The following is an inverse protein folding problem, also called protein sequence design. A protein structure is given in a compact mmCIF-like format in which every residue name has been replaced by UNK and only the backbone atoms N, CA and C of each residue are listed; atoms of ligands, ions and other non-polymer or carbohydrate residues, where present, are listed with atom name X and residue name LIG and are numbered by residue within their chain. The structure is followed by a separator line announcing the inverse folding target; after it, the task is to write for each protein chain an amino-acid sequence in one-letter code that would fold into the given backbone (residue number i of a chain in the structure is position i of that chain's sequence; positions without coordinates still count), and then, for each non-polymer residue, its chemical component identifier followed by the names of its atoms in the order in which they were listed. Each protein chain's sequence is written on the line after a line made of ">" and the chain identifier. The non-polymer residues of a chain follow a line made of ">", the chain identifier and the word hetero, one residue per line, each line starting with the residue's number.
data_IF_817583362632
#
_entry.id   IF_817583362632
#
_cell.length_a   1.000
_cell.length_b   1.000
_cell.length_c   1.000
_cell.angle_alpha   90.00
_cell.angle_beta   90.00
_cell.angle_gamma   90.00
#
_symmetry.space_group_name_H-M   'P 1'
#
loop_
_entity.id
_entity.type
_entity.pdbx_description
1 polymer ?
#
# COMPACT_ATOMS: atom_id res chain seq x y z
N UNK A 1 -6.71 14.88 0.71
CA UNK A 1 -5.44 14.33 0.81
C UNK A 1 -6.06 13.75 2.30
N UNK A 2 -6.77 14.75 3.29
CA UNK A 2 -6.81 14.24 5.18
C UNK A 2 -7.39 12.74 4.94
N UNK A 3 -8.80 12.54 4.01
CA UNK A 3 -10.03 11.59 3.78
C UNK A 3 -9.52 10.55 3.83
N UNK A 4 -8.18 10.06 2.34
CA UNK A 4 -7.32 9.37 1.69
C UNK A 4 -6.38 8.66 2.35
N UNK A 5 -5.63 9.76 3.28
CA UNK A 5 -5.09 8.99 4.60
C UNK A 5 -5.22 8.57 5.46
N UNK A 6 -6.55 9.17 6.17
CA UNK A 6 -7.47 8.19 7.28
C UNK A 6 -7.91 7.31 6.30
N UNK A 7 -8.53 7.02 5.43
CA UNK A 7 -8.75 5.91 5.03
C UNK A 7 -8.30 4.77 5.08
N UNK A 8 -6.81 5.41 4.10
CA UNK A 8 -5.93 3.95 4.45
C UNK A 8 -5.10 3.41 5.30
N UNK A 9 -4.88 4.57 6.49
CA UNK A 9 -4.86 4.08 8.19
C UNK A 9 -5.84 3.18 8.27
N UNK A 10 -7.18 3.40 8.26
CA UNK A 10 -7.68 2.54 9.05
C UNK A 10 -7.88 1.13 8.39
N UNK A 11 -7.94 0.74 6.95
CA UNK A 11 -7.81 0.01 6.38
C UNK A 11 -6.42 -0.53 6.51
N UNK A 12 -5.04 -0.08 6.87
CA UNK A 12 -4.24 -0.97 8.10
C UNK A 12 -4.38 -1.42 9.07
N UNK A 13 -5.13 -0.82 10.00
CA UNK A 13 -5.83 -1.21 10.78
C UNK A 13 -5.84 -2.68 10.91
N UNK A 14 -7.13 -2.79 10.02
CA UNK A 14 -8.14 -3.87 10.05
C UNK A 14 -6.81 -4.90 9.39
N UNK A 15 -6.00 -4.64 8.96
CA UNK A 15 -4.62 -6.03 8.50
C UNK A 15 -4.59 -6.62 9.73
N UNK A 16 -4.16 -5.42 10.96
CA UNK A 16 -3.09 -5.61 11.94
C UNK A 16 -4.27 -6.62 12.92
N UNK A 17 -5.52 -6.60 13.04
CA UNK A 17 -6.17 -6.81 13.61
C UNK A 17 -6.58 -8.36 12.98
N UNK A 18 -6.68 -8.70 11.84
CA UNK A 18 -6.54 -10.06 11.00
C UNK A 18 -5.23 -10.92 11.29
N UNK A 19 -4.08 -9.95 11.17
CA UNK A 19 -2.30 -11.04 11.61
C UNK A 19 -2.97 -11.42 13.15
N UNK A 20 -3.09 -10.71 13.89
CA UNK A 20 -2.70 -11.10 15.23
C UNK A 20 -3.96 -12.14 15.80
N UNK A 21 -4.74 -12.76 14.97
CA UNK A 21 -5.86 -13.82 15.18
C UNK A 21 -5.34 -14.96 14.72
N UNK A 22 -4.02 -14.67 14.18
CA UNK A 22 -3.27 -15.78 13.80
C UNK A 22 -2.65 -16.94 14.58
N UNK A 23 -3.02 -17.76 14.78
CA UNK A 23 -2.36 -18.98 15.79
C UNK A 23 -0.87 -18.92 15.62
N UNK A 24 -0.42 -18.97 16.97
CA UNK A 24 0.98 -19.76 17.19
C UNK A 24 1.07 -20.86 16.50
N UNK A 25 2.22 -20.97 15.46
CA UNK A 25 2.26 -22.32 14.70
C UNK A 25 3.58 -22.94 14.57
N UNK A 26 4.45 -22.40 16.22
CA UNK A 26 5.50 -22.63 16.00
C UNK A 26 5.98 -24.50 16.32
N UNK A 27 4.72 -24.99 16.61
CA UNK A 27 4.97 -26.58 17.11
C UNK A 27 4.52 -27.85 15.72
N UNK A 28 4.39 -27.32 14.30
CA UNK A 28 4.08 -28.24 13.38
C UNK A 28 5.37 -27.97 12.00
N UNK A 29 5.60 -29.14 12.34
CA UNK A 29 6.50 -29.58 11.09
C UNK A 29 5.94 -30.18 9.56
N UNK A 30 5.87 -29.67 8.93
CA UNK A 30 5.46 -30.04 7.58
C UNK A 30 5.53 -28.94 6.74
N UNK A 31 6.04 -29.53 5.54
CA UNK A 31 6.42 -28.48 4.06
C UNK A 31 5.41 -27.33 3.47
N UNK A 32 3.78 -27.37 4.45
CA UNK A 32 3.27 -25.95 3.55
C UNK A 32 3.30 -24.68 4.21
N UNK A 33 4.12 -24.70 5.50
CA UNK A 33 4.81 -23.54 6.17
C UNK A 33 5.72 -22.58 5.65
N UNK A 34 5.99 -22.75 4.84
CA UNK A 34 6.85 -22.09 4.54
C UNK A 34 6.80 -21.04 3.17
N UNK A 35 5.50 -21.49 2.53
CA UNK A 35 4.24 -20.79 1.72
C UNK A 35 3.61 -19.84 2.25
N UNK A 36 3.11 -20.03 3.84
CA UNK A 36 2.29 -19.20 4.37
C UNK A 36 3.33 -18.03 5.39
N UNK A 37 4.31 -18.33 5.37
CA UNK A 37 5.20 -17.71 6.29
C UNK A 37 5.70 -16.94 4.75
N UNK A 38 6.10 -16.88 3.32
CA UNK A 38 6.14 -15.84 2.91
C UNK A 38 4.71 -15.12 2.77
N UNK A 39 3.74 -15.42 2.27
CA UNK A 39 2.30 -14.75 2.58
C UNK A 39 2.25 -13.92 3.18
N UNK A 40 2.75 -14.36 4.84
CA UNK A 40 2.27 -13.36 5.97
C UNK A 40 3.42 -12.03 5.98
N UNK A 41 4.66 -12.25 5.36
CA UNK A 41 5.37 -11.33 5.39
C UNK A 41 5.64 -10.46 4.42
N UNK A 42 5.27 -11.00 2.89
CA UNK A 42 4.39 -9.82 2.20
C UNK A 42 3.64 -9.06 2.31
N UNK A 43 2.43 -9.79 3.03
CA UNK A 43 1.00 -9.17 3.68
C UNK A 43 1.60 -8.12 4.75
N UNK A 44 2.83 -7.96 5.70
CA UNK A 44 3.00 -7.49 6.74
C UNK A 44 4.07 -5.78 5.64
N UNK A 45 4.66 -6.83 4.80
CA UNK A 45 5.38 -5.69 4.00
C UNK A 45 4.31 -4.57 3.19
N UNK A 46 3.55 -5.18 2.53
CA UNK A 46 2.38 -4.25 2.15
C UNK A 46 1.96 -3.38 3.16
N UNK A 47 1.25 -3.64 4.36
CA UNK A 47 0.51 -2.80 5.47
C UNK A 47 1.99 -1.88 6.03
N UNK A 48 2.82 -2.54 5.83
CA UNK A 48 4.00 -1.42 6.73
C UNK A 48 4.35 -0.44 5.45
N UNK A 49 4.43 -0.37 4.02
CA UNK A 49 4.81 0.51 2.95
C UNK A 49 3.47 1.12 2.50
N UNK A 50 2.07 1.24 2.98
CA UNK A 50 1.23 1.67 2.78
C UNK A 50 0.73 2.50 3.99
N UNK A 51 1.35 2.58 5.20
CA UNK A 51 1.64 3.16 6.62
C UNK A 51 2.60 3.91 5.88
N UNK A 52 3.39 3.65 5.90
CA UNK A 52 4.60 4.66 5.51
C UNK A 52 4.22 5.91 4.32
N UNK A 53 3.56 5.62 3.57
CA UNK A 53 3.03 6.52 2.31
C UNK A 53 1.64 7.13 3.00
N UNK A 54 0.90 6.67 4.02
CA UNK A 54 0.04 7.58 4.24
C UNK A 54 0.74 8.54 5.48
N UNK A 55 1.86 8.19 5.90
CA UNK A 55 2.63 8.85 6.97
C UNK A 55 3.11 10.47 5.80
N UNK A 56 3.93 9.83 4.47
CA UNK A 56 4.50 10.96 4.01
C UNK A 56 3.29 11.98 3.25
N UNK A 57 2.36 11.08 3.18
CA UNK A 57 1.04 12.21 2.09
C UNK A 57 0.65 13.08 3.26
N UNK A 58 0.65 12.46 4.38
CA UNK A 58 -0.09 13.24 5.80
C UNK A 58 0.99 14.83 6.08
N UNK A 59 2.49 14.21 6.03
CA UNK A 59 3.14 15.46 5.71
C UNK A 59 3.31 16.31 5.02
N UNK A 60 2.96 15.97 3.72
CA UNK A 60 2.75 16.95 2.29
C UNK A 60 1.06 17.68 2.79
N UNK A 61 -0.12 17.45 3.11
CA UNK A 61 -0.95 18.01 3.67
C UNK A 61 -0.86 18.74 4.79
N UNK A 62 -0.37 18.32 5.78
CA UNK A 62 0.30 19.71 6.89
C UNK A 62 0.97 20.66 6.36
N UNK A 63 1.63 20.15 5.32
CA UNK A 63 2.20 21.87 5.02
C UNK A 63 1.93 22.94 4.07
N UNK A 64 0.42 21.84 3.37
CA UNK A 64 -0.20 23.47 3.06
C UNK A 64 -1.37 24.08 4.18
N UNK A 65 -1.26 23.74 5.15
CA UNK A 65 -1.62 23.93 6.39
C UNK A 65 -0.93 25.08 6.94
N UNK A 66 0.73 25.18 6.39
CA UNK A 66 2.11 25.82 6.89
C UNK A 66 2.31 24.68 8.41
N UNK A 67 1.50 23.50 8.58
CA UNK A 67 2.37 22.65 9.77
C UNK A 67 3.14 21.65 9.65
N UNK A 68 3.43 20.59 10.53
CA UNK A 68 4.11 19.60 10.05
C UNK A 68 5.42 19.57 10.30
N UNK A 69 6.23 18.84 9.56
CA UNK A 69 7.99 18.51 9.04
C UNK A 69 8.41 19.57 8.30
N UNK A 70 7.60 19.48 7.08
CA UNK A 70 8.59 20.28 6.09
C UNK A 70 7.88 21.27 5.99
N UNK A 71 9.58 22.45 6.00
CA UNK A 71 8.95 23.98 6.15
C UNK A 71 9.36 24.98 5.06
N UNK A 72 9.98 24.52 3.65
CA UNK A 72 10.09 24.56 2.78
C UNK A 72 9.30 23.89 1.83
N UNK A 73 9.44 24.99 0.26
CA UNK A 73 9.02 23.94 -0.44
C UNK A 73 10.08 23.50 -1.37
N UNK A 74 10.99 23.30 -1.17
CA UNK A 74 12.01 22.22 -1.79
C UNK A 74 12.10 21.22 -0.34
N UNK A 75 12.07 21.05 0.97
CA UNK A 75 11.55 19.95 1.57
C UNK A 75 9.76 19.19 0.91
N UNK A 76 9.12 19.86 0.42
CA UNK A 76 7.68 19.24 -0.07
C UNK A 76 8.20 18.69 -1.50
N UNK A 77 9.45 18.73 -1.98
CA UNK A 77 9.15 18.17 -3.65
C UNK A 77 10.14 16.88 -3.01
N UNK A 78 10.97 17.09 -2.19
CA UNK A 78 12.03 16.40 -1.48
C UNK A 78 11.16 14.56 -1.22
N UNK A 79 10.25 15.39 -0.34
CA UNK A 79 9.02 14.26 0.25
C UNK A 79 8.37 13.62 -1.04
N UNK A 80 8.19 14.20 -1.67
CA UNK A 80 7.19 14.00 -3.07
C UNK A 80 8.33 12.71 -4.12
N UNK A 81 9.37 12.84 -4.32
CA UNK A 81 10.26 12.18 -4.54
C UNK A 81 10.51 10.63 -3.70
N UNK A 82 10.56 10.81 -2.46
CA UNK A 82 10.80 9.68 -1.29
C UNK A 82 9.07 9.07 -1.75
N UNK A 83 8.32 9.56 -1.80
CA UNK A 83 6.98 9.28 -1.49
C UNK A 83 6.46 8.60 -3.17
N UNK A 84 7.29 8.93 -4.24
CA UNK A 84 6.97 8.14 -5.58
C UNK A 84 8.00 7.34 -5.43
N UNK A 85 8.69 7.23 -4.71
CA UNK A 85 9.76 5.89 -4.93
C UNK A 85 9.02 4.74 -4.00
N UNK A 86 8.73 5.00 -2.51
CA UNK A 86 7.64 4.42 -1.57
C UNK A 86 6.80 3.57 -2.64
N UNK A 87 5.88 4.24 -3.80
CA UNK A 87 4.91 4.00 -4.06
C UNK A 87 5.54 2.86 -4.94
N UNK A 88 6.55 3.07 -5.66
CA UNK A 88 7.22 1.93 -6.70
C UNK A 88 7.78 0.57 -5.99
N UNK A 89 7.91 0.81 -4.85
CA UNK A 89 8.12 -0.48 -4.42
C UNK A 89 7.01 -1.16 -3.52
N UNK A 90 6.13 -0.47 -3.51
CA UNK A 90 4.65 -1.00 -2.62
C UNK A 90 4.38 -2.17 -3.88
N UNK A 91 4.35 -1.35 -5.01
CA UNK A 91 3.81 -1.76 -6.76
C UNK A 91 4.36 -3.20 -6.84
N UNK A 92 5.73 -3.34 -6.82
CA UNK A 92 6.29 -4.48 -6.85
C UNK A 92 6.13 -5.78 -5.62
N UNK A 93 5.81 -5.48 -4.42
CA UNK A 93 5.47 -6.08 -4.09
C UNK A 93 4.06 -6.54 -3.66
N UNK A 94 3.05 -6.05 -4.01
CA UNK A 94 1.31 -6.07 -4.20
C UNK A 94 1.65 -7.00 -5.61
N UNK A 95 2.30 -6.71 -7.10
CA UNK A 95 2.83 -7.15 -8.17
C UNK A 95 2.92 -8.71 -7.60
N UNK A 96 4.18 -9.43 -6.82
CA UNK A 96 4.37 -10.37 -6.32
C UNK A 96 3.39 -10.87 -5.22
N UNK A 97 2.55 -10.54 -4.71
CA UNK A 97 1.27 -10.97 -3.34
C UNK A 97 0.34 -11.42 -4.81
N UNK A 98 0.37 -10.61 -5.85
CA UNK A 98 -0.98 -11.21 -6.80
C UNK A 98 -0.93 -12.32 -7.96
N UNK A 99 0.70 -12.32 -7.76
CA UNK A 99 1.00 -13.92 -8.37
C UNK A 99 0.92 -15.20 -7.47
N UNK A 100 1.20 -15.07 -5.84
CA UNK A 100 1.41 -16.02 -5.09
C UNK A 100 -0.23 -16.03 -4.39
N UNK A 101 -0.98 -15.12 -4.28
CA UNK A 101 -1.82 -15.00 -3.51
C UNK A 101 -3.85 -15.13 -4.12
N UNK A 102 -3.77 -14.68 -5.49
CA UNK A 102 -4.90 -14.85 -5.81
C UNK A 102 -4.87 -15.85 -7.31
N UNK A 103 -5.58 -16.87 -6.85
CA UNK A 103 -5.96 -17.60 -7.54
C UNK A 103 -6.95 -16.75 -8.95
N UNK A 104 -6.58 -17.25 -9.95
CA UNK A 104 -7.31 -16.25 -11.05
C UNK A 104 -8.62 -16.61 -10.54
N UNK A 105 -9.03 -14.97 -11.77
CA UNK A 105 -10.30 -14.55 -10.80
C UNK A 105 -10.48 -12.97 -11.15
N UNK A 106 -11.75 -12.87 -11.20
CA UNK A 106 -12.06 -11.51 -11.75
C UNK A 106 -11.47 -10.56 -10.64
N UNK A 107 -11.42 -10.63 -8.95
CA UNK A 107 -10.54 -9.90 -8.28
C UNK A 107 -9.14 -9.63 -8.94
N UNK A 108 -8.44 -10.79 -9.05
CA UNK A 108 -7.02 -10.57 -9.35
C UNK A 108 -7.08 -9.49 -11.14
N UNK A 109 -7.98 -9.09 -11.86
CA UNK A 109 -7.90 -8.74 -12.96
C UNK A 109 -7.93 -7.03 -12.88
N UNK A 110 -9.27 -6.87 -11.35
CA UNK A 110 -9.46 -5.55 -11.28
C UNK A 110 -7.89 -5.10 -10.10
N UNK A 111 -7.87 -5.87 -9.46
CA UNK A 111 -6.04 -5.94 -8.79
C UNK A 111 -5.52 -4.76 -9.74
N UNK A 112 -5.33 -5.81 -10.92
CA UNK A 112 -4.11 -5.39 -11.83
C UNK A 112 -4.41 -4.39 -12.89
N UNK A 113 -5.82 -3.99 -13.39
CA UNK A 113 -5.97 -3.03 -13.82
C UNK A 113 -5.97 -1.84 -13.00
N UNK A 114 -6.19 -1.77 -11.74
CA UNK A 114 -5.85 -0.57 -10.56
C UNK A 114 -4.36 -0.43 -10.22
N UNK A 115 -3.53 -1.50 -10.13
CA UNK A 115 -1.86 -1.75 -10.16
C UNK A 115 -1.12 -0.79 -11.01
N UNK A 116 -1.10 -1.31 -12.52
CA UNK A 116 -0.43 -1.02 -13.79
C UNK A 116 -0.55 0.42 -13.84
N UNK A 117 -1.87 1.09 -13.03
CA UNK A 117 -2.32 2.84 -12.88
C UNK A 117 -0.96 3.41 -12.62
N UNK A 118 -0.70 2.71 -11.08
CA UNK A 118 -0.15 2.78 -10.25
C UNK A 118 1.89 3.60 -11.12
N UNK A 119 2.59 2.81 -11.77
CA UNK A 119 3.59 3.72 -12.93
C UNK A 119 3.68 4.91 -13.24
N UNK A 120 2.38 4.70 -13.75
CA UNK A 120 2.17 6.22 -14.29
C UNK A 120 2.45 7.80 -13.51
N UNK A 121 1.39 7.49 -12.65
CA UNK A 121 1.02 8.29 -11.40
C UNK A 121 2.33 8.99 -10.64
N UNK A 122 2.91 7.61 -10.61
CA UNK A 122 4.41 7.90 -9.95
C UNK A 122 5.46 8.78 -11.30
N UNK A 123 5.61 8.19 -12.19
CA UNK A 123 6.04 8.75 -13.05
C UNK A 123 6.07 10.30 -13.58
N UNK A 124 4.53 10.75 -13.64
CA UNK A 124 4.00 12.28 -13.50
C UNK A 124 4.65 12.79 -11.94
N UNK A 125 4.28 12.92 -10.96
CA UNK A 125 4.36 13.48 -9.88
C UNK A 125 6.55 13.37 -9.98
N UNK A 126 7.00 12.24 -10.38
CA UNK A 126 8.43 12.67 -10.62
C UNK A 126 9.15 13.89 -11.83
N UNK A 127 8.23 13.71 -12.74
CA UNK A 127 8.43 14.98 -13.65
C UNK A 127 8.56 16.32 -13.26
N UNK A 128 7.01 16.27 -12.49
CA UNK A 128 6.93 17.58 -11.83
C UNK A 128 7.78 18.33 -10.84
N UNK A 129 8.26 17.10 -9.80
CA UNK A 129 8.86 17.61 -9.01
C UNK A 129 10.29 18.07 -9.57
N UNK A 130 10.90 16.88 -10.79
CA UNK A 130 11.73 17.35 -11.61
C UNK A 130 12.23 18.28 -11.97
N UNK A 131 10.80 19.29 -12.94
CA UNK A 131 10.73 20.58 -13.45
C UNK A 131 11.33 21.94 -12.90
N UNK A 132 12.10 22.47 -13.34
CA UNK A 132 12.93 23.49 -13.18
C UNK A 132 11.92 24.45 -13.34
N UNK A 133 11.62 25.61 -12.16
CA UNK A 133 10.53 26.56 -11.97
C UNK A 133 11.09 27.66 -11.53
N UNK A 134 11.19 28.68 -11.69
CA UNK A 134 11.54 30.32 -11.46
C UNK A 134 10.52 30.98 -11.53
N UNK A 135 10.13 31.73 -10.02
CA UNK A 135 9.37 32.72 -9.91
C UNK A 135 8.04 32.55 -9.09
N UNK A 136 7.80 33.32 -8.16
CA UNK A 136 6.35 32.64 -7.17
C UNK A 136 5.70 32.03 -7.75
N UNK A 137 5.09 32.67 -8.58
CA UNK A 137 3.51 31.76 -9.09
C UNK A 137 4.21 30.66 -9.61
N UNK A 138 4.94 29.96 -10.41
CA UNK A 138 5.32 29.41 -10.64
C UNK A 138 5.44 27.86 -10.03
N UNK A 139 6.01 28.27 -8.81
CA UNK A 139 6.22 27.73 -7.49
C UNK A 139 5.10 27.02 -7.03
N UNK A 140 4.06 28.10 -7.14
CA UNK A 140 3.14 28.28 -6.20
C UNK A 140 1.85 27.09 -7.34
N UNK A 141 2.10 27.45 -8.55
CA UNK A 141 1.18 26.63 -9.33
C UNK A 141 1.83 24.85 -9.58
N UNK A 142 4.11 25.15 -8.99
CA UNK A 142 4.09 23.27 -8.61
C UNK A 142 4.10 22.39 -7.94
N UNK A 143 3.93 23.58 -6.71
CA UNK A 143 3.46 23.04 -5.45
C UNK A 143 2.05 22.72 -5.28
N UNK A 144 1.01 22.90 -5.93
CA UNK A 144 -0.61 22.74 -5.88
C UNK A 144 -0.46 21.19 -6.94
N UNK A 145 0.58 21.43 -7.74
CA UNK A 145 0.58 19.67 -9.01
C UNK A 145 1.17 18.99 -7.91
N UNK A 146 2.19 19.11 -7.70
CA UNK A 146 2.46 18.04 -6.41
C UNK A 146 1.30 17.73 -5.61
N UNK A 147 0.94 18.29 -4.77
CA UNK A 147 -0.03 18.32 -3.51
C UNK A 147 -1.24 17.39 -4.50
N UNK A 148 -1.81 17.78 -5.45
CA UNK A 148 -2.61 16.66 -6.32
C UNK A 148 -2.28 15.60 -7.27
N UNK A 149 -1.17 15.78 -7.52
CA UNK A 149 -0.49 14.10 -7.72
C UNK A 149 -0.22 13.11 -6.91
N UNK A 150 0.07 14.06 -5.62
CA UNK A 150 0.14 12.65 -4.88
C UNK A 150 -1.53 12.55 -4.11
N UNK A 151 -1.91 13.15 -4.23
CA UNK A 151 -3.95 12.81 -4.11
C UNK A 151 -4.15 11.75 -5.01
N UNK A 152 -3.58 11.68 -6.23
CA UNK A 152 -4.39 10.90 -7.07
C UNK A 152 -4.28 9.59 -7.07
N UNK A 153 -2.52 9.75 -6.64
CA UNK A 153 -1.45 8.65 -6.38
C UNK A 153 -2.11 7.58 -5.20
N UNK A 154 -2.57 8.60 -4.01
CA UNK A 154 -2.72 8.20 -2.77
C UNK A 154 -4.32 7.23 -2.89
N UNK A 155 -5.28 7.91 -3.85
CA UNK A 155 -6.89 7.48 -4.08
C UNK A 155 -6.42 5.75 -5.05
N UNK A 156 -5.84 5.63 -6.09
CA UNK A 156 -5.41 4.50 -6.22
C UNK A 156 -4.60 3.77 -5.78
N UNK A 157 -3.59 3.79 -4.40
CA UNK A 157 -3.36 2.80 -3.71
C UNK A 157 -3.71 2.73 -2.68
N UNK A 158 -4.63 3.34 -2.56
CA UNK A 158 -6.51 3.01 -1.39
C UNK A 158 -6.67 1.66 -2.11
N UNK A 159 -7.33 1.69 -3.15
CA UNK A 159 -8.03 0.95 -3.65
C UNK A 159 -7.63 -0.04 -3.65
N UNK A 160 -6.02 0.13 -4.34
CA UNK A 160 -4.99 -1.46 -4.51
C UNK A 160 -5.29 -2.30 -3.26
N UNK A 161 -4.52 -1.46 -2.03
CA UNK A 161 -4.70 -2.00 -0.68
C UNK A 161 -5.70 -3.05 -0.49
N UNK A 162 -7.22 -2.31 -0.42
CA UNK A 162 -8.31 -2.43 -0.19
C UNK A 162 -8.73 -4.00 -0.69
N UNK A 163 -8.36 -3.89 -2.06
CA UNK A 163 -8.51 -5.39 -3.34
C UNK A 163 -7.42 -6.35 -2.40
N UNK A 164 -6.64 -6.13 -1.95
CA UNK A 164 -5.30 -7.01 -1.77
C UNK A 164 -5.67 -7.22 -0.05
N UNK A 165 -6.27 -6.46 0.65
CA UNK A 165 -7.31 -7.05 1.62
C UNK A 165 -8.41 -7.86 1.75
N UNK A 166 -8.87 -7.88 0.90
CA UNK A 166 -10.35 -8.70 0.34
C UNK A 166 -9.53 -10.17 0.01
N UNK A 167 -8.82 -10.25 -0.90
CA UNK A 167 -7.63 -11.25 -1.22
C UNK A 167 -7.14 -12.26 -0.37
N UNK A 168 -6.48 -11.40 0.64
CA UNK A 168 -5.93 -11.77 2.26
C UNK A 168 -6.32 -12.55 2.93
N UNK A 169 -8.08 -11.92 3.04
CA UNK A 169 -9.15 -12.41 3.99
C UNK A 169 -9.64 -13.75 3.80
N UNK A 170 -10.02 -13.70 1.58
CA UNK A 170 -10.61 -14.73 1.20
C UNK A 170 -9.52 -15.84 1.28
N UNK A 171 -8.61 -16.33 1.02
CA UNK A 171 -7.64 -17.03 1.15
C UNK A 171 -7.08 -17.59 2.63
N UNK A 172 -7.46 -16.53 3.61
CA UNK A 172 -7.67 -17.20 5.25
C UNK A 172 -8.97 -17.83 5.43
N UNK A 173 -10.09 -17.57 5.07
CA UNK A 173 -11.11 -18.19 5.26
C UNK A 173 -11.09 -19.11 4.49
N UNK A 174 -10.22 -19.97 3.43
CA UNK A 174 -10.23 -20.85 2.62
C UNK A 174 -9.60 -22.08 3.18
N UNK A 175 -8.22 -21.14 4.29
CA UNK A 175 -7.53 -22.51 5.14
C UNK A 175 -8.13 -22.66 6.58
N UNK A 176 -9.19 -22.39 6.73
CA UNK A 176 -9.61 -22.43 8.31
C UNK A 176 -9.96 -23.77 7.88
N UNK A 177 -11.01 -23.98 7.28
CA UNK A 177 -12.51 -25.41 6.87
C UNK A 177 -11.05 -26.41 6.88
N UNK A 178 -9.78 -26.72 5.75
CA UNK A 178 -8.76 -27.58 5.62
C UNK A 178 -8.12 -28.07 6.84
N UNK A 179 -8.06 -27.27 7.99
CA UNK A 179 -7.01 -27.84 9.10
C UNK A 179 -8.01 -28.58 10.22
N UNK A 180 -9.44 -28.57 9.62
CA UNK A 180 -10.57 -29.00 10.81
C UNK A 180 -10.72 -30.43 10.43
N UNK A 181 -10.70 -30.23 8.97
CA UNK A 181 -10.69 -31.85 7.89
C UNK A 181 -9.56 -33.13 8.58
N UNK A 182 -8.34 -32.33 8.64
CA UNK A 182 -7.17 -33.01 8.69
C UNK A 182 -7.19 -33.49 10.11
N UNK A 183 -7.45 -32.74 11.39
CA UNK A 183 -8.04 -33.39 12.37
C UNK A 183 -8.83 -34.32 13.04
N UNK A 184 -9.92 -34.44 12.05
CA UNK A 184 -11.14 -35.81 12.75
C UNK A 184 -11.11 -36.97 11.54
N UNK A 185 -9.76 -36.99 10.66
CA UNK A 185 -9.82 -38.16 10.68
C UNK A 185 -8.91 -38.86 10.99
N UNK A 186 -7.94 -38.38 12.09
CA UNK A 186 -7.10 -39.85 13.42
C UNK A 186 -8.16 -39.59 14.75
N UNK A 187 -9.00 -40.72 14.49
CA UNK A 187 -9.78 -41.63 15.19
C UNK A 187 -9.36 -42.80 15.06
#
# INVERSE_FOLDING_TARGET
>A
MKLATSEMEAETEKWQENNSTQMDVSGLNRSPILCYSGVLQENNDIVKRAKNMSSMAFSMYQFTKGEGPLKTTQDLFTQAEYFAEEANRLYKVIRQFSYQVVPGGAQKKELLENLDKVPTFVQRLQFTVKDHTVGKAATFTKVDNVIQETKNLMNVISKVVTVCFECATKVSLFLQPHLDLALLHFD
#
